data_IF_286828865472
#
_entry.id   IF_286828865472
#
_cell.length_a   1.000
_cell.length_b   1.000
_cell.length_c   1.000
_cell.angle_alpha   90.00
_cell.angle_beta   90.00
_cell.angle_gamma   90.00
#
_symmetry.space_group_name_H-M   'P 1'
#
loop_
_entity.id
_entity.type
_entity.pdbx_description
1 polymer ?
#
# COMPACT_ATOMS: atom_id res chain seq x y z
N UNK A 1 -19.31 51.42 34.43
CA UNK A 1 -19.40 49.95 33.60
C UNK A 1 -18.43 48.67 34.02
N UNK A 2 -18.99 47.67 35.11
CA UNK A 2 -18.54 46.66 35.39
C UNK A 2 -17.85 45.22 34.83
N UNK A 3 -16.88 45.53 33.99
CA UNK A 3 -16.76 43.89 33.18
C UNK A 3 -16.35 43.06 33.98
N UNK A 4 -17.33 41.77 34.11
CA UNK A 4 -17.15 40.93 34.68
C UNK A 4 -16.12 39.96 33.98
N UNK A 5 -14.98 39.22 34.65
CA UNK A 5 -13.76 38.78 34.44
C UNK A 5 -14.29 37.17 33.59
N UNK A 6 -13.84 36.84 32.59
CA UNK A 6 -14.36 35.95 31.60
C UNK A 6 -13.26 34.77 32.55
N UNK A 7 -14.31 33.66 32.69
CA UNK A 7 -13.37 32.78 33.33
C UNK A 7 -12.80 31.66 32.38
N UNK A 8 -11.34 31.87 32.36
CA UNK A 8 -10.57 30.89 31.71
C UNK A 8 -10.83 29.63 31.86
N UNK A 9 -11.73 28.57 31.52
CA UNK A 9 -11.55 27.59 31.49
C UNK A 9 -10.40 26.53 31.18
N UNK A 10 -9.85 25.87 32.19
CA UNK A 10 -8.27 25.40 31.82
C UNK A 10 -8.66 23.87 32.52
N UNK A 11 -8.51 23.26 30.90
CA UNK A 11 -8.48 21.92 31.24
C UNK A 11 -7.65 21.18 31.98
N UNK A 12 -6.57 21.47 31.86
CA UNK A 12 -5.58 20.76 32.52
C UNK A 12 -5.05 22.11 33.34
N UNK A 13 -4.61 21.69 34.48
CA UNK A 13 -3.86 22.10 35.89
C UNK A 13 -3.02 21.43 36.56
N UNK A 14 -1.77 21.91 36.66
CA UNK A 14 -0.47 21.62 37.43
C UNK A 14 -0.72 21.16 38.43
N UNK A 15 -0.41 19.58 39.31
CA UNK A 15 -0.58 19.10 40.35
C UNK A 15 -1.99 18.07 40.33
N UNK A 16 -3.00 18.18 39.09
CA UNK A 16 -3.83 17.32 38.70
C UNK A 16 -3.68 16.45 37.97
N UNK A 17 -2.37 15.12 38.56
CA UNK A 17 -1.88 13.80 37.66
C UNK A 17 -3.58 12.69 37.48
N UNK A 18 -4.00 12.97 37.95
CA UNK A 18 -5.32 11.60 37.73
C UNK A 18 -6.22 12.01 36.67
N UNK A 19 -6.67 13.61 37.26
CA UNK A 19 -7.79 13.98 37.06
C UNK A 19 -7.39 14.85 35.39
N UNK A 20 -5.89 15.26 34.68
CA UNK A 20 -5.07 15.65 33.78
C UNK A 20 -5.20 14.04 32.80
N UNK A 21 -5.01 12.77 33.44
CA UNK A 21 -5.23 11.54 33.18
C UNK A 21 -6.06 10.67 32.47
N UNK A 22 -7.03 11.39 33.35
CA UNK A 22 -8.88 10.77 32.75
C UNK A 22 -8.98 11.87 31.92
N UNK A 23 -8.87 13.05 31.69
CA UNK A 23 -9.14 14.03 30.12
C UNK A 23 -8.41 13.54 29.68
N UNK A 24 -7.03 13.30 29.29
CA UNK A 24 -6.55 12.37 28.14
C UNK A 24 -7.10 11.47 27.30
N UNK A 25 -7.29 10.28 28.16
CA UNK A 25 -7.99 8.91 28.02
C UNK A 25 -9.55 9.21 27.94
N UNK A 26 -10.20 10.12 28.34
CA UNK A 26 -11.61 10.48 27.73
C UNK A 26 -11.64 11.00 26.71
N UNK A 27 -10.60 11.70 26.55
CA UNK A 27 -10.73 12.54 25.20
C UNK A 27 -10.32 11.97 24.19
N UNK A 28 -8.98 10.82 23.90
CA UNK A 28 -8.31 10.21 23.14
C UNK A 28 -9.10 9.03 22.92
N UNK A 29 -10.27 8.65 23.49
CA UNK A 29 -11.26 7.74 23.47
C UNK A 29 -12.17 7.86 22.70
N UNK A 30 -13.01 8.89 23.31
CA UNK A 30 -13.82 9.67 22.31
C UNK A 30 -13.70 10.35 20.58
N UNK A 31 -12.37 10.94 20.56
CA UNK A 31 -11.64 11.03 19.05
C UNK A 31 -11.61 9.46 18.70
N UNK A 32 -11.45 8.78 18.94
CA UNK A 32 -11.42 7.35 18.74
C UNK A 32 -12.22 7.10 18.20
N UNK A 33 -13.59 6.78 18.89
CA UNK A 33 -14.94 6.12 18.48
C UNK A 33 -15.72 6.98 17.63
N UNK A 34 -15.44 8.67 17.91
CA UNK A 34 -16.16 9.80 16.71
C UNK A 34 -15.16 9.24 15.81
N UNK A 35 -13.76 9.06 15.65
CA UNK A 35 -12.88 8.20 14.30
C UNK A 35 -13.53 7.05 13.70
N UNK A 36 -14.25 6.38 14.43
CA UNK A 36 -14.62 5.22 14.20
C UNK A 36 -16.04 5.33 13.21
N UNK A 37 -16.94 6.28 14.08
CA UNK A 37 -18.54 6.38 13.70
C UNK A 37 -18.36 7.25 12.48
N UNK A 38 -17.30 8.22 12.59
CA UNK A 38 -17.34 9.02 11.31
C UNK A 38 -16.40 8.57 10.02
N UNK A 39 -15.95 7.37 9.87
CA UNK A 39 -16.02 6.89 8.52
C UNK A 39 -16.94 6.03 7.78
N UNK A 40 -17.29 7.05 6.78
CA UNK A 40 -17.97 6.38 5.65
C UNK A 40 -16.86 5.46 5.21
N UNK A 41 -17.18 4.73 4.78
CA UNK A 41 -16.90 2.90 4.08
C UNK A 41 -15.89 3.49 3.01
N UNK A 42 -14.98 4.77 2.65
CA UNK A 42 -14.29 4.75 2.21
C UNK A 42 -12.63 4.47 2.19
N UNK A 43 -12.25 3.97 3.48
CA UNK A 43 -10.67 3.42 4.14
C UNK A 43 -11.19 2.24 4.60
N UNK A 44 -11.01 1.11 3.73
CA UNK A 44 -10.35 -0.38 4.51
C UNK A 44 -9.19 -0.13 5.00
N UNK A 45 -8.11 0.91 4.41
CA UNK A 45 -6.53 1.06 4.73
C UNK A 45 -6.72 1.57 5.92
N UNK A 46 -7.81 1.95 7.71
CA UNK A 46 -7.56 2.61 8.85
C UNK A 46 -7.80 1.18 9.47
N UNK A 47 -8.10 0.05 9.15
CA UNK A 47 -8.21 -1.42 10.49
C UNK A 47 -6.92 -2.23 9.76
N UNK A 48 -6.06 -1.64 10.58
CA UNK A 48 -4.66 -2.64 10.31
C UNK A 48 -4.81 -3.98 10.52
N UNK A 49 -5.71 -4.86 10.88
CA UNK A 49 -5.89 -6.43 11.32
C UNK A 49 -6.59 -6.68 9.53
N UNK A 50 -7.11 -5.93 9.12
CA UNK A 50 -8.09 -6.02 7.79
C UNK A 50 -7.00 -6.23 6.19
N UNK A 51 -6.29 -4.70 6.85
CA UNK A 51 -5.38 -4.62 5.79
C UNK A 51 -4.47 -5.66 5.84
N UNK A 52 -3.80 -6.69 6.96
CA UNK A 52 -3.41 -7.96 6.93
C UNK A 52 -3.91 -8.62 6.29
N UNK A 53 -5.22 -9.02 6.56
CA UNK A 53 -5.81 -10.34 6.29
C UNK A 53 -6.09 -10.05 4.12
N UNK A 54 -6.29 -8.80 4.04
CA UNK A 54 -6.64 -8.90 2.92
C UNK A 54 -5.16 -8.47 1.63
N UNK A 55 -4.41 -7.83 2.44
CA UNK A 55 -2.76 -7.96 1.66
C UNK A 55 -2.40 -9.49 1.56
N UNK A 56 -2.69 -10.32 3.11
CA UNK A 56 -2.39 -11.75 2.76
C UNK A 56 -3.46 -12.84 1.71
N UNK A 57 -4.61 -12.60 1.44
CA UNK A 57 -4.98 -12.72 0.32
C UNK A 57 -4.90 -12.44 -0.85
N UNK A 58 -4.72 -11.12 -0.64
CA UNK A 58 -3.83 -10.78 -2.49
C UNK A 58 -2.79 -11.10 -2.80
N UNK A 59 -1.50 -11.18 -1.85
CA UNK A 59 -0.39 -11.94 -2.16
C UNK A 59 -0.65 -13.34 -2.45
N UNK A 60 -1.54 -14.46 -2.11
CA UNK A 60 -1.90 -15.45 -2.45
C UNK A 60 -2.64 -15.36 -3.45
N UNK A 61 -3.08 -15.11 -3.80
CA UNK A 61 -3.56 -14.58 -5.24
C UNK A 61 -2.52 -14.54 -6.27
N UNK A 62 -1.95 -13.53 -6.05
CA UNK A 62 -0.86 -13.15 -7.40
C UNK A 62 0.31 -13.80 -7.56
N UNK A 63 0.38 -15.03 -6.34
CA UNK A 63 1.48 -15.77 -6.27
C UNK A 63 1.04 -17.21 -6.52
N UNK A 64 -0.78 -17.42 -6.72
CA UNK A 64 -1.33 -18.60 -7.90
C UNK A 64 -1.13 -18.04 -9.05
N UNK A 65 -0.94 -16.97 -9.52
CA UNK A 65 -1.07 -16.41 -10.82
C UNK A 65 0.73 -16.88 -11.21
N UNK A 66 1.49 -16.15 -10.45
CA UNK A 66 2.91 -16.57 -10.54
C UNK A 66 3.41 -18.21 -10.92
N UNK A 67 2.74 -18.48 -9.62
CA UNK A 67 3.44 -20.45 -9.77
C UNK A 67 4.55 -20.39 -9.38
N UNK A 68 5.54 -21.09 -9.48
CA UNK A 68 6.75 -21.82 -8.89
C UNK A 68 7.47 -20.90 -10.10
N UNK A 69 7.39 -19.97 -11.00
CA UNK A 69 8.45 -19.46 -11.86
C UNK A 69 8.45 -17.77 -10.88
N UNK A 70 8.23 -17.53 -9.84
CA UNK A 70 9.13 -16.14 -9.20
C UNK A 70 8.50 -16.58 -8.15
N UNK A 71 8.73 -15.08 -7.02
CA UNK A 71 8.38 -15.09 -5.36
C UNK A 71 8.07 -13.84 -5.60
N UNK A 72 6.47 -13.65 -4.79
CA UNK A 72 5.41 -12.47 -4.16
C UNK A 72 6.05 -11.92 -3.13
N UNK A 73 6.88 -10.41 -2.32
CA UNK A 73 6.97 -10.10 -1.67
C UNK A 73 5.79 -8.71 -1.27
N UNK A 74 5.83 -8.47 0.18
CA UNK A 74 5.13 -7.71 0.26
C UNK A 74 6.13 -6.59 1.14
N UNK A 75 6.16 -5.38 0.38
CA UNK A 75 6.97 -4.48 0.61
C UNK A 75 6.15 -3.40 1.85
N UNK A 76 5.08 -3.20 1.94
CA UNK A 76 4.78 -2.50 2.41
C UNK A 76 3.24 -2.29 2.76
N UNK A 77 2.63 -1.09 2.80
CA UNK A 77 1.06 -1.07 3.36
C UNK A 77 0.41 -2.23 1.92
N UNK A 78 0.40 -1.35 1.14
CA UNK A 78 -0.20 -2.01 -0.74
C UNK A 78 0.71 -2.36 -1.50
N UNK A 79 2.13 -2.11 -1.09
CA UNK A 79 3.49 -2.12 -2.10
C UNK A 79 3.52 -3.86 -2.42
N UNK A 80 3.25 -3.96 -3.32
CA UNK A 80 4.40 -5.64 -3.67
C UNK A 80 5.14 -5.66 -4.81
N UNK A 81 6.04 -6.81 -4.28
CA UNK A 81 7.26 -6.68 -5.53
C UNK A 81 6.73 -8.13 -6.03
N UNK A 82 7.04 -8.52 -7.57
CA UNK A 82 7.08 -9.79 -7.44
C UNK A 82 8.70 -10.23 -8.79
N UNK A 83 9.50 -11.31 -8.29
CA UNK A 83 10.85 -11.78 -8.84
C UNK A 83 10.70 -12.81 -9.31
N UNK A 84 11.05 -12.36 -10.98
CA UNK A 84 10.35 -13.72 -11.61
C UNK A 84 11.78 -13.78 -12.87
N UNK A 85 12.77 -14.65 -12.53
CA UNK A 85 13.91 -15.14 -13.51
C UNK A 85 13.46 -15.52 -15.10
N UNK A 86 14.27 -14.96 -15.94
CA UNK A 86 13.60 -14.84 -17.16
C UNK A 86 14.90 -14.91 -18.42
N UNK A 87 14.43 -15.39 -19.53
CA UNK A 87 15.80 -15.15 -20.57
C UNK A 87 15.52 -14.19 -21.23
N UNK A 88 14.15 -13.71 -21.59
CA UNK A 88 14.01 -12.53 -22.29
C UNK A 88 13.20 -11.67 -21.25
N UNK A 89 13.45 -10.10 -21.51
CA UNK A 89 12.42 -8.92 -20.80
C UNK A 89 11.51 -9.03 -20.81
N UNK A 90 10.93 -9.49 -22.27
CA UNK A 90 9.42 -9.90 -22.73
C UNK A 90 8.57 -10.62 -21.95
N UNK A 91 8.87 -12.03 -21.19
CA UNK A 91 8.20 -12.66 -20.42
C UNK A 91 7.93 -12.38 -18.93
N UNK A 92 9.29 -11.12 -18.73
CA UNK A 92 8.47 -10.23 -17.29
C UNK A 92 7.63 -9.29 -17.45
N UNK A 93 7.34 -8.57 -18.54
CA UNK A 93 6.11 -7.89 -18.81
C UNK A 93 4.93 -8.96 -19.16
N UNK A 94 5.01 -9.56 -19.66
CA UNK A 94 3.45 -10.68 -19.96
C UNK A 94 3.48 -11.43 -18.77
N UNK A 95 4.11 -11.62 -17.48
CA UNK A 95 4.04 -11.97 -16.45
C UNK A 95 2.95 -10.85 -15.55
N UNK A 96 3.73 -9.58 -15.25
CA UNK A 96 3.04 -8.43 -15.08
C UNK A 96 1.62 -8.08 -15.84
N UNK A 97 1.47 -8.46 -16.70
CA UNK A 97 0.23 -8.20 -17.78
C UNK A 97 -0.76 -9.45 -17.25
N UNK A 98 -0.04 -10.36 -16.93
CA UNK A 98 -1.36 -11.85 -16.27
C UNK A 98 -1.40 -11.47 -15.01
N UNK A 99 -0.71 -10.48 -14.11
CA UNK A 99 -0.87 -10.45 -13.11
C UNK A 99 -1.98 -9.43 -12.97
N UNK A 100 -1.60 -8.25 -13.31
CA UNK A 100 -2.76 -7.10 -13.86
C UNK A 100 -4.27 -7.68 -14.08
N UNK A 101 -4.56 -8.25 -15.25
CA UNK A 101 -5.57 -8.50 -15.48
C UNK A 101 -6.34 -9.61 -14.41
N UNK A 102 -5.34 -10.67 -13.86
CA UNK A 102 -5.77 -11.53 -13.15
C UNK A 102 -6.55 -10.83 -11.90
N UNK A 103 -5.81 -10.07 -11.46
CA UNK A 103 -6.57 -9.35 -10.58
C UNK A 103 -7.50 -8.20 -10.70
N UNK A 104 -7.78 -7.59 -11.66
CA UNK A 104 -8.97 -6.86 -12.15
C UNK A 104 -10.42 -7.96 -12.53
N UNK A 105 -9.91 -9.13 -12.69
CA UNK A 105 -11.32 -10.21 -13.16
C UNK A 105 -11.33 -10.99 -11.81
N UNK A 106 -10.26 -10.83 -10.74
CA UNK A 106 -11.08 -11.60 -9.23
C UNK A 106 -11.87 -10.72 -8.78
N UNK A 107 -12.71 -11.16 -8.08
CA UNK A 107 -13.86 -10.81 -7.35
C UNK A 107 -13.66 -11.03 -5.88
N UNK A 108 -12.96 -10.33 -4.92
CA UNK A 108 -12.85 -10.25 -3.25
C UNK A 108 -14.13 -10.42 -2.13
N UNK A 109 -14.82 -11.54 -1.98
CA UNK A 109 -15.42 -10.62 -1.33
C UNK A 109 -15.31 -11.43 0.04
N UNK A 110 -16.10 -10.29 1.05
CA UNK A 110 -15.94 -9.78 2.39
C UNK A 110 -17.14 -9.24 3.09
N UNK A 111 -17.72 -9.78 3.71
CA UNK A 111 -18.81 -9.81 4.65
C UNK A 111 -20.33 -9.62 3.87
N UNK A 112 -20.20 -10.42 2.80
CA UNK A 112 -21.33 -10.54 1.81
C UNK A 112 -21.40 -9.29 0.97
N UNK A 113 -20.06 -8.50 0.64
CA UNK A 113 -19.84 -7.53 -0.48
C UNK A 113 -18.82 -7.71 -1.31
N UNK A 114 -19.28 -7.33 -2.37
CA UNK A 114 -17.78 -8.08 -3.06
C UNK A 114 -17.02 -6.88 -4.09
N UNK A 115 -15.50 -6.87 -3.30
CA UNK A 115 -15.02 -5.74 -3.95
C UNK A 115 -14.33 -6.18 -5.05
N UNK A 116 -13.85 -5.59 -5.81
CA UNK A 116 -13.06 -5.11 -6.82
C UNK A 116 -11.64 -4.24 -7.00
N UNK A 117 -10.82 -5.14 -7.57
CA UNK A 117 -9.29 -4.63 -7.26
C UNK A 117 -8.47 -4.48 -8.50
N UNK A 118 -8.24 -3.77 -8.48
CA UNK A 118 -6.71 -3.23 -9.88
C UNK A 118 -5.64 -3.16 -9.13
N UNK A 119 -4.47 -3.42 -9.86
CA UNK A 119 -3.35 -3.27 -9.77
C UNK A 119 -2.84 -2.39 -10.79
N UNK A 120 -1.50 -1.49 -10.19
CA UNK A 120 -0.81 -0.88 -11.13
C UNK A 120 0.55 -1.25 -11.32
N UNK A 121 1.27 -1.79 -12.20
CA UNK A 121 2.53 -2.25 -12.52
C UNK A 121 3.77 -1.33 -13.11
N UNK A 122 4.96 -1.37 -12.30
CA UNK A 122 6.21 -0.93 -13.56
C UNK A 122 6.93 -2.35 -13.18
N UNK A 123 7.56 -2.70 -14.64
CA UNK A 123 8.64 -3.28 -14.75
C UNK A 123 9.95 -3.02 -15.03
N UNK A 124 10.54 -3.66 -14.18
CA UNK A 124 12.62 -3.36 -14.14
C UNK A 124 12.91 -4.51 -15.09
N UNK A 125 13.97 -4.24 -15.85
CA UNK A 125 14.63 -5.67 -16.33
C UNK A 125 16.06 -5.47 -16.58
N UNK A 126 16.91 -6.76 -16.63
CA UNK A 126 18.44 -6.78 -16.17
C UNK A 126 18.91 -7.89 -16.14
N UNK A 127 19.84 -8.22 -15.99
CA UNK A 127 20.85 -8.66 -15.63
C UNK A 127 21.54 -9.33 -14.11
N UNK A 128 21.10 -9.79 -13.27
CA UNK A 128 21.64 -9.68 -11.93
C UNK A 128 22.86 -10.78 -11.89
N UNK A 129 23.82 -10.32 -11.44
CA UNK A 129 25.53 -11.28 -11.26
C UNK A 129 25.49 -11.17 -9.40
N UNK A 130 25.86 -12.72 -9.23
CA UNK A 130 25.73 -13.44 -8.14
C UNK A 130 26.63 -12.35 -7.37
N UNK A 131 27.82 -11.37 -7.76
CA UNK A 131 29.24 -10.88 -7.69
C UNK A 131 28.24 -9.34 -6.99
N UNK A 132 27.30 -8.51 -7.64
CA UNK A 132 26.60 -7.25 -7.70
C UNK A 132 25.38 -7.33 -7.75
N UNK A 133 24.89 -8.50 -6.94
CA UNK A 133 23.17 -9.09 -6.52
C UNK A 133 22.29 -7.71 -5.91
N UNK A 134 22.82 -6.96 -5.03
CA UNK A 134 22.46 -6.03 -4.20
C UNK A 134 22.17 -4.78 -4.98
N UNK A 135 23.56 -4.81 -5.67
CA UNK A 135 23.48 -3.50 -6.75
C UNK A 135 22.22 -3.23 -7.86
N UNK A 136 22.41 -4.70 -8.11
CA UNK A 136 21.07 -5.26 -9.83
C UNK A 136 19.73 -4.81 -8.89
N UNK A 137 19.61 -5.88 -7.79
CA UNK A 137 18.38 -5.82 -7.16
C UNK A 137 17.77 -3.99 -6.55
N UNK A 138 18.68 -3.45 -6.53
CA UNK A 138 18.19 -1.90 -6.26
C UNK A 138 17.98 -1.13 -7.80
N UNK A 139 18.91 -1.36 -8.74
CA UNK A 139 18.88 -0.79 -9.58
C UNK A 139 17.50 -1.00 -10.48
N UNK A 140 17.20 -1.95 -10.30
CA UNK A 140 16.17 -3.14 -11.22
C UNK A 140 14.94 -2.50 -10.09
N UNK A 141 14.86 -2.61 -8.97
CA UNK A 141 13.47 -1.63 -7.54
C UNK A 141 13.52 -0.24 -8.34
N UNK A 142 14.47 1.05 -8.40
CA UNK A 142 13.97 2.23 -8.76
C UNK A 142 13.79 1.86 -10.06
N UNK A 143 14.29 1.48 -11.25
CA UNK A 143 13.25 1.19 -12.47
C UNK A 143 12.01 1.09 -12.52
N UNK A 144 11.73 -0.43 -11.58
CA UNK A 144 10.09 -0.56 -11.37
C UNK A 144 9.20 -0.24 -10.85
N UNK A 145 9.73 1.00 -10.06
CA UNK A 145 8.98 2.22 -9.10
C UNK A 145 8.82 3.49 -10.06
N UNK A 146 9.81 3.86 -10.79
CA UNK A 146 9.59 4.44 -11.79
C UNK A 146 8.73 4.36 -13.08
N UNK A 147 8.45 3.02 -13.24
CA UNK A 147 7.39 2.41 -14.29
C UNK A 147 6.11 2.33 -13.87
N UNK A 148 5.88 2.13 -12.23
CA UNK A 148 4.90 2.25 -11.60
C UNK A 148 4.56 3.54 -11.29
N UNK A 149 4.97 4.93 -11.04
CA UNK A 149 4.74 5.52 -11.29
C UNK A 149 4.08 6.26 -12.39
N UNK A 150 4.69 5.95 -13.58
CA UNK A 150 3.96 6.21 -14.66
C UNK A 150 2.48 5.55 -14.88
N UNK A 151 2.58 4.26 -14.66
CA UNK A 151 1.51 3.44 -14.57
C UNK A 151 0.19 4.24 -13.52
N UNK A 152 0.49 4.58 -12.61
CA UNK A 152 -0.54 5.56 -11.56
C UNK A 152 -0.67 6.77 -11.85
N UNK A 153 0.25 7.60 -12.69
CA UNK A 153 0.07 8.92 -13.79
C UNK A 153 -1.04 8.74 -14.68
N UNK A 154 -0.82 7.59 -15.62
CA UNK A 154 -1.44 7.55 -17.11
C UNK A 154 -2.35 6.95 -16.78
N UNK A 155 -3.18 6.75 -15.56
CA UNK A 155 -4.65 6.55 -15.11
C UNK A 155 -5.20 5.21 -14.61
N UNK A 156 -4.25 4.95 -13.60
CA UNK A 156 -3.74 3.53 -13.09
C UNK A 156 -4.68 2.11 -13.81
N UNK A 157 -4.17 0.87 -13.48
CA UNK A 157 -4.66 -0.51 -13.81
C UNK A 157 -3.83 -0.98 -15.17
N UNK A 158 -2.72 -0.48 -14.83
CA UNK A 158 -2.30 -0.58 -16.01
C UNK A 158 -0.27 -0.84 -15.66
N UNK A 159 0.36 -1.78 -16.65
CA UNK A 159 1.53 -1.59 -16.79
C UNK A 159 2.22 -0.71 -17.83
N UNK A 160 3.48 -0.69 -16.86
CA UNK A 160 4.31 -0.13 -17.43
C UNK A 160 5.95 -0.24 -17.77
N UNK A 161 6.68 -0.10 -18.89
CA UNK A 161 8.38 -0.60 -18.86
C UNK A 161 8.98 0.91 -18.78
N UNK A 162 10.25 0.22 -18.91
CA UNK A 162 11.42 1.84 -19.52
C UNK A 162 10.85 2.04 -21.18
N UNK A 163 11.03 3.30 -21.74
CA UNK A 163 10.87 3.78 -22.47
C UNK A 163 12.64 3.41 -23.28
N UNK A 164 12.45 3.01 -24.59
CA UNK A 164 13.67 2.98 -25.15
C UNK A 164 14.37 4.49 -25.48
N UNK A 165 15.75 4.57 -24.54
CA UNK A 165 16.14 5.91 -24.25
C UNK A 165 16.53 6.70 -22.94
N UNK A 166 15.01 6.28 -22.42
CA UNK A 166 15.46 6.60 -21.33
C UNK A 166 16.08 6.13 -20.11
N UNK A 167 16.54 7.32 -19.25
CA UNK A 167 17.21 6.81 -18.11
C UNK A 167 16.52 7.15 -16.63
N UNK A 168 17.16 6.40 -15.71
CA UNK A 168 16.32 6.09 -14.45
C UNK A 168 17.04 7.39 -13.85
N UNK A 169 16.34 7.99 -13.31
CA UNK A 169 16.85 9.36 -12.86
C UNK A 169 16.97 9.04 -10.92
#
# INVERSE_FOLDING_TARGET
>A
MHVQPISTFRMFQEGHLLRNSIAIFVLTTLFYFIGAELRLVHELSLFWPLNGVMAGVFAQHIQKIVGDKGLVARMGGEEFAVAVPSVNPVDGLLMAEKIRKGVELQPFTWQQKTLYLTVSIGVGSGCASYRTLTDDFNKLMVEADTCLYRSKKDGRNRTSTMRYGEEVV
#
